data_IF_166665583820
#
_entry.id   IF_166665583820
#
_cell.length_a   1.000
_cell.length_b   1.000
_cell.length_c   1.000
_cell.angle_alpha   90.00
_cell.angle_beta   90.00
_cell.angle_gamma   90.00
#
_symmetry.space_group_name_H-M   'P 1'
#
loop_
_entity.id
_entity.type
_entity.pdbx_description
1 polymer ?
#
# COMPACT_ATOMS: atom_id res chain seq x y z
N UNK A 1 -12.50 5.33 -30.19
CA UNK A 1 -12.66 5.84 -28.85
C UNK A 1 -11.89 5.03 -27.59
N UNK A 2 -12.05 3.56 -28.23
CA UNK A 2 -12.09 2.06 -27.68
C UNK A 2 -10.30 1.84 -27.60
N UNK A 3 -9.95 1.99 -28.81
CA UNK A 3 -8.29 1.83 -28.72
C UNK A 3 -7.64 2.87 -27.75
N UNK A 4 -7.77 3.59 -27.55
CA UNK A 4 -7.17 4.92 -26.81
C UNK A 4 -7.31 4.59 -25.61
N UNK A 5 -8.58 3.71 -25.18
CA UNK A 5 -8.54 3.14 -23.46
C UNK A 5 -8.01 2.04 -23.90
N UNK A 6 -7.77 1.32 -24.50
CA UNK A 6 -6.84 -0.22 -24.29
C UNK A 6 -5.21 0.16 -24.91
N UNK A 7 -5.36 1.56 -25.28
CA UNK A 7 -4.05 1.54 -24.83
C UNK A 7 -3.13 2.76 -23.45
N UNK A 8 -4.05 3.56 -23.07
CA UNK A 8 -3.95 3.95 -21.92
C UNK A 8 -4.12 2.52 -20.67
N UNK A 9 -5.04 1.44 -20.89
CA UNK A 9 -4.59 0.14 -20.15
C UNK A 9 -3.59 -0.30 -19.86
N UNK A 10 -3.22 -0.60 -21.32
CA UNK A 10 -1.95 -1.15 -21.42
C UNK A 10 -0.60 -0.52 -21.40
N UNK A 11 -0.21 0.44 -21.38
CA UNK A 11 1.06 1.78 -20.59
C UNK A 11 0.56 1.70 -19.11
N UNK A 12 -0.47 2.32 -18.58
CA UNK A 12 -0.57 1.86 -16.94
C UNK A 12 0.05 0.48 -16.18
N UNK A 13 -0.29 -0.27 -17.16
CA UNK A 13 -0.41 -1.86 -16.65
C UNK A 13 1.27 -2.19 -16.43
N UNK A 14 1.67 -1.81 -17.77
CA UNK A 14 3.63 -2.25 -18.16
C UNK A 14 4.37 -1.05 -17.33
N UNK A 15 3.91 0.01 -16.58
CA UNK A 15 4.37 0.84 -15.68
C UNK A 15 4.28 -0.29 -14.45
N UNK A 16 3.49 -0.46 -14.17
CA UNK A 16 3.64 -1.73 -12.71
C UNK A 16 4.77 -2.95 -12.75
N UNK A 17 5.33 -2.81 -13.88
CA UNK A 17 5.94 -3.60 -13.84
C UNK A 17 6.31 -5.29 -12.67
N UNK A 18 6.29 -4.85 -11.80
CA UNK A 18 6.59 -5.88 -10.22
C UNK A 18 5.22 -6.66 -9.91
N UNK A 19 3.94 -5.79 -10.53
CA UNK A 19 2.89 -6.61 -9.74
C UNK A 19 2.27 -7.24 -10.76
N UNK A 20 1.04 -8.78 -10.14
CA UNK A 20 0.60 -9.18 -11.04
C UNK A 20 -0.06 -8.54 -11.88
N UNK A 21 -0.23 -8.28 -12.99
CA UNK A 21 -1.02 -7.65 -14.32
C UNK A 21 -2.61 -7.95 -13.77
N UNK A 22 -2.95 -8.89 -13.31
CA UNK A 22 -4.23 -9.12 -12.44
C UNK A 22 -4.57 -8.74 -11.26
N UNK A 23 -3.39 -8.67 -10.58
CA UNK A 23 -3.87 -7.61 -8.97
C UNK A 23 -4.02 -6.18 -9.59
N UNK A 24 -3.18 -6.08 -10.74
CA UNK A 24 -2.80 -4.22 -10.65
C UNK A 24 -4.36 -3.73 -11.35
N UNK A 25 -5.23 -4.70 -12.25
CA UNK A 25 -5.62 -4.60 -13.28
C UNK A 25 -7.06 -3.20 -12.72
N UNK A 26 -7.90 -3.94 -11.35
CA UNK A 26 -8.82 -3.11 -10.63
C UNK A 26 -8.62 -1.82 -10.46
N UNK A 27 -7.09 -1.49 -9.41
CA UNK A 27 -6.53 -0.54 -9.57
C UNK A 27 -6.75 0.73 -10.56
N UNK A 28 -5.89 0.09 -11.70
CA UNK A 28 -5.39 0.81 -13.09
C UNK A 28 -6.86 1.42 -13.52
N UNK A 29 -8.19 0.30 -13.89
CA UNK A 29 -9.35 0.69 -13.99
C UNK A 29 -10.03 1.83 -13.20
N UNK A 30 -9.29 1.53 -11.96
CA UNK A 30 -10.14 2.63 -11.30
C UNK A 30 -9.70 4.02 -11.34
N UNK A 31 -8.81 4.21 -11.70
CA UNK A 31 -8.08 5.54 -12.05
C UNK A 31 -8.42 5.69 -13.06
N UNK A 32 -8.42 5.21 -14.44
CA UNK A 32 -9.34 5.26 -15.83
C UNK A 32 -10.80 6.05 -15.78
N UNK A 33 -11.30 5.38 -14.79
CA UNK A 33 -12.91 5.74 -14.90
C UNK A 33 -12.86 7.08 -13.54
N UNK A 34 -11.99 7.37 -12.92
CA UNK A 34 -12.02 8.39 -12.15
C UNK A 34 -11.07 9.90 -12.62
N UNK A 35 -10.31 9.27 -13.65
CA UNK A 35 -9.68 10.65 -14.39
C UNK A 35 -10.95 11.56 -14.82
N UNK A 36 -10.99 13.36 -14.84
CA UNK A 36 -11.55 14.31 -15.27
C UNK A 36 -11.29 13.92 -16.60
N UNK A 37 -12.16 14.27 -17.68
CA UNK A 37 -12.00 13.84 -18.91
C UNK A 37 -11.83 15.82 -19.44
N UNK A 38 -11.69 16.50 -19.94
CA UNK A 38 -11.81 17.78 -20.11
C UNK A 38 -12.45 17.91 -21.11
N UNK A 39 -12.67 17.12 -22.12
CA UNK A 39 -13.76 17.13 -23.69
C UNK A 39 -15.23 16.54 -23.03
N UNK A 40 -15.52 16.37 -21.85
CA UNK A 40 -16.53 15.97 -20.95
C UNK A 40 -16.64 16.90 -20.10
N UNK A 41 -16.03 17.72 -19.77
CA UNK A 41 -16.28 18.21 -18.35
C UNK A 41 -16.38 17.55 -17.04
N UNK A 42 -16.18 16.28 -17.14
CA UNK A 42 -16.45 15.31 -16.14
C UNK A 42 -15.58 13.86 -15.79
N UNK A 43 -15.72 13.23 -14.93
CA UNK A 43 -15.24 11.74 -15.19
C UNK A 43 -16.20 10.61 -15.70
N UNK A 44 -15.69 9.33 -16.05
CA UNK A 44 -16.47 8.19 -16.27
C UNK A 44 -17.44 8.06 -15.31
N UNK A 45 -16.49 8.15 -14.08
CA UNK A 45 -17.23 7.74 -12.74
C UNK A 45 -18.80 8.46 -12.73
N UNK A 46 -18.29 10.03 -12.43
CA UNK A 46 -19.14 10.71 -12.32
C UNK A 46 -20.76 10.76 -13.35
N UNK A 47 -20.04 10.52 -14.87
CA UNK A 47 -21.05 10.61 -15.76
C UNK A 47 -22.21 9.11 -15.26
N UNK A 48 -21.59 7.77 -15.17
CA UNK A 48 -22.50 6.55 -14.35
C UNK A 48 -22.68 6.70 -12.90
N UNK A 49 -22.12 7.52 -11.71
CA UNK A 49 -22.91 7.46 -10.57
C UNK A 49 -23.33 8.17 -10.06
N UNK A 50 -23.48 9.49 -10.93
CA UNK A 50 -23.92 11.07 -10.60
C UNK A 50 -22.90 11.50 -9.47
N UNK A 51 -21.84 11.07 -9.36
CA UNK A 51 -20.64 11.83 -8.32
C UNK A 51 -19.79 11.54 -8.23
N UNK A 52 -18.28 12.24 -8.13
CA UNK A 52 -17.33 11.82 -8.34
C UNK A 52 -16.87 10.34 -7.19
N UNK A 53 -16.20 9.43 -7.66
CA UNK A 53 -16.02 7.85 -6.52
C UNK A 53 -14.94 8.61 -5.55
N UNK A 54 -14.82 8.20 -4.54
CA UNK A 54 -13.74 7.98 -3.66
C UNK A 54 -12.53 7.36 -4.10
N UNK A 55 -11.66 8.21 -4.11
CA UNK A 55 -9.92 7.29 -3.94
C UNK A 55 -9.76 6.39 -3.06
N UNK A 56 -9.01 5.34 -3.23
CA UNK A 56 -8.12 4.67 -2.29
C UNK A 56 -7.49 5.79 -1.05
N UNK A 57 -6.83 6.79 -2.00
CA UNK A 57 -5.96 7.70 -1.37
C UNK A 57 -6.74 8.48 -0.41
N UNK A 58 -8.00 8.73 -0.70
CA UNK A 58 -9.00 9.67 0.21
C UNK A 58 -9.30 9.24 1.37
N UNK A 59 -9.25 8.22 1.55
CA UNK A 59 -9.60 7.21 2.61
C UNK A 59 -8.25 7.52 3.47
N UNK A 60 -7.17 7.74 3.44
CA UNK A 60 -6.33 7.97 4.25
C UNK A 60 -6.51 9.29 4.70
N UNK A 61 -6.40 9.55 6.00
CA UNK A 61 -6.54 10.76 6.57
C UNK A 61 -4.83 11.42 6.33
N UNK A 62 -4.80 12.49 5.74
CA UNK A 62 -3.33 12.88 6.16
C UNK A 62 -2.83 13.18 7.50
N UNK A 63 -1.70 12.74 8.00
CA UNK A 63 -0.93 12.58 9.15
C UNK A 63 -1.24 14.30 9.72
N UNK A 64 -1.56 14.41 10.81
CA UNK A 64 -1.40 15.54 11.38
C UNK A 64 0.13 16.61 10.91
N UNK A 65 0.02 17.78 11.08
CA UNK A 65 1.31 18.85 10.96
C UNK A 65 2.35 17.94 12.19
N UNK A 66 1.64 18.25 13.06
CA UNK A 66 2.43 17.59 14.27
C UNK A 66 3.51 16.39 13.98
N UNK A 67 2.44 15.18 13.13
CA UNK A 67 3.26 14.14 12.93
C UNK A 67 4.12 14.20 11.93
N UNK A 68 4.56 14.93 11.11
CA UNK A 68 5.12 15.69 9.33
C UNK A 68 6.69 15.95 10.32
N UNK A 69 6.41 16.11 11.00
CA UNK A 69 8.16 17.00 11.64
C UNK A 69 8.75 15.61 12.58
N UNK A 70 8.55 14.36 12.74
CA UNK A 70 8.75 13.77 13.65
C UNK A 70 9.84 12.56 12.78
N UNK A 71 11.30 13.14 12.79
CA UNK A 71 12.47 12.74 12.82
C UNK A 71 12.25 11.26 12.77
N UNK A 72 12.78 10.88 11.70
CA UNK A 72 12.69 9.35 11.64
C UNK A 72 13.32 8.65 12.68
N UNK A 73 14.65 9.25 13.65
CA UNK A 73 15.16 9.09 14.92
C UNK A 73 14.47 8.67 16.13
N UNK A 74 12.93 9.73 15.83
CA UNK A 74 12.36 9.68 16.94
C UNK A 74 11.08 8.81 17.03
N UNK A 75 11.03 8.44 15.70
CA UNK A 75 9.84 7.13 15.44
C UNK A 75 10.64 5.49 15.73
N UNK A 76 11.72 5.54 15.47
CA UNK A 76 12.67 4.05 15.80
C UNK A 76 12.82 4.35 17.55
N UNK A 77 12.79 5.19 17.99
CA UNK A 77 13.19 5.31 19.53
C UNK A 77 11.94 4.80 20.20
N UNK A 78 10.87 5.65 19.72
CA UNK A 78 9.21 5.05 20.24
C UNK A 78 9.11 3.79 20.11
N UNK A 79 9.63 2.87 18.70
CA UNK A 79 9.21 1.82 17.87
C UNK A 79 9.85 0.81 19.28
N UNK A 80 10.97 1.07 19.41
CA UNK A 80 11.80 -0.08 20.39
C UNK A 80 11.64 0.03 21.52
N UNK A 81 11.34 1.62 22.37
CA UNK A 81 10.95 1.55 23.37
C UNK A 81 9.33 0.71 23.95
N UNK A 82 8.12 0.57 22.41
CA UNK A 82 7.40 -0.23 22.73
C UNK A 82 7.44 -1.68 23.08
N UNK A 83 8.36 -1.96 21.62
CA UNK A 83 8.78 -3.62 21.55
C UNK A 83 9.27 -4.38 22.66
N UNK A 84 10.62 -3.55 23.10
CA UNK A 84 11.36 -3.95 24.79
C UNK A 84 10.01 -3.83 25.85
N UNK A 85 9.20 -3.25 25.65
CA UNK A 85 7.71 -3.14 27.00
C UNK A 85 6.67 -4.60 26.61
N UNK A 86 7.09 -5.20 24.90
CA UNK A 86 6.47 -6.32 25.02
C UNK A 86 7.21 -7.28 25.11
N UNK A 87 7.97 -7.89 26.19
CA UNK A 87 8.59 -8.97 27.05
C UNK A 87 8.19 -10.08 26.37
N UNK A 88 8.71 -10.55 25.96
CA UNK A 88 8.37 -12.37 25.77
C UNK A 88 8.38 -12.99 26.76
N UNK A 89 7.09 -13.74 27.05
CA UNK A 89 6.68 -14.61 28.39
C UNK A 89 7.60 -15.72 28.36
N UNK A 90 8.18 -16.30 29.14
CA UNK A 90 9.21 -17.23 28.98
C UNK A 90 8.37 -18.76 28.69
N UNK A 91 8.25 -19.33 27.37
CA UNK A 91 8.18 -20.24 27.25
C UNK A 91 7.91 -21.29 27.98
N UNK A 92 7.62 -21.99 28.12
CA UNK A 92 8.38 -23.15 28.62
C UNK A 92 8.94 -24.02 28.31
N UNK A 93 10.30 -24.00 28.20
CA UNK A 93 11.25 -24.40 27.81
C UNK A 93 11.07 -26.15 28.18
N UNK A 94 10.42 -27.10 27.52
CA UNK A 94 10.58 -28.46 27.22
C UNK A 94 11.98 -29.22 26.65
N UNK A 95 12.67 -27.86 26.16
CA UNK A 95 14.07 -28.33 25.67
C UNK A 95 14.97 -28.94 27.13
N UNK A 96 14.96 -30.21 27.47
CA UNK A 96 15.65 -30.23 28.40
C UNK A 96 16.75 -31.51 27.39
N UNK A 97 17.76 -31.00 26.69
CA UNK A 97 18.55 -31.26 25.65
C UNK A 97 19.62 -30.40 25.66
N UNK A 98 21.35 -30.54 25.65
CA UNK A 98 22.15 -30.05 25.43
C UNK A 98 21.95 -29.57 23.55
N UNK A 99 22.25 -28.35 23.74
CA UNK A 99 22.31 -28.05 22.18
C UNK A 99 23.30 -28.78 21.38
N UNK A 100 23.61 -29.59 20.11
CA UNK A 100 24.04 -29.84 19.63
C UNK A 100 24.92 -29.15 18.33
N UNK A 101 25.88 -28.53 19.19
CA UNK A 101 26.49 -27.20 18.41
C UNK A 101 27.12 -28.20 17.52
N UNK A 102 27.35 -28.56 16.02
CA UNK A 102 28.17 -29.10 15.03
C UNK A 102 29.02 -28.14 14.72
N UNK A 103 30.33 -28.35 15.56
CA UNK A 103 31.59 -27.60 15.04
C UNK A 103 31.84 -28.75 13.57
N UNK A 104 31.99 -27.86 12.49
CA UNK A 104 32.93 -28.54 11.13
C UNK A 104 32.32 -28.35 10.02
N UNK A 105 32.34 -27.25 9.65
CA UNK A 105 32.38 -26.89 7.89
C UNK A 105 32.98 -25.59 7.88
#
# INVERSE_FOLDING_TARGET
>A
MIERVLRQLKASLMCLNDSSWFEALPVVLLGICTVFKEDLQSSSAELVYGEPLRQPREFISPFPAEMQSISTSHFVDRLRTHISRLRPVPASCHARGTPSVFKDL
#
